data_IF_238782943781
#
_entry.id   IF_238782943781
#
_cell.length_a   1.000
_cell.length_b   1.000
_cell.length_c   1.000
_cell.angle_alpha   90.00
_cell.angle_beta   90.00
_cell.angle_gamma   90.00
#
_symmetry.space_group_name_H-M   'P 1'
#
loop_
_entity.id
_entity.type
_entity.pdbx_description
1 polymer ?
#
# COMPACT_ATOMS: atom_id res chain seq x y z
N UNK A 1 12.46 35.68 -54.89
CA UNK A 1 11.65 34.76 -54.12
C UNK A 1 12.63 33.67 -53.45
N UNK A 2 12.14 33.67 -51.99
CA UNK A 2 12.11 32.92 -50.89
C UNK A 2 12.82 31.74 -50.94
N UNK A 3 13.95 31.62 -50.44
CA UNK A 3 14.53 30.05 -49.95
C UNK A 3 13.62 29.41 -49.30
N UNK A 4 13.39 27.68 -49.67
CA UNK A 4 12.96 26.94 -48.42
C UNK A 4 14.05 25.63 -48.32
N UNK A 5 14.82 25.96 -47.48
CA UNK A 5 15.68 25.39 -46.90
C UNK A 5 14.08 23.87 -45.84
N UNK A 6 14.30 22.93 -46.01
CA UNK A 6 13.61 22.02 -45.01
C UNK A 6 14.62 21.67 -44.31
N UNK A 7 14.38 22.18 -43.62
CA UNK A 7 14.91 21.50 -41.45
C UNK A 7 14.30 20.04 -41.27
N UNK A 8 15.05 19.22 -41.39
CA UNK A 8 14.79 18.02 -41.13
C UNK A 8 14.84 18.09 -39.61
N UNK A 9 13.80 17.82 -39.26
CA UNK A 9 13.43 17.51 -37.97
C UNK A 9 13.68 16.08 -37.09
N UNK A 10 15.29 16.13 -36.51
CA UNK A 10 15.22 15.09 -36.20
C UNK A 10 14.59 14.78 -34.89
N UNK A 11 13.97 13.58 -34.99
CA UNK A 11 13.25 12.78 -33.56
C UNK A 11 14.41 12.79 -33.00
N UNK A 12 14.19 12.84 -31.51
CA UNK A 12 14.84 12.55 -30.64
C UNK A 12 15.34 10.48 -30.23
N UNK A 13 16.00 9.99 -30.87
CA UNK A 13 16.06 8.21 -30.86
C UNK A 13 16.57 8.50 -29.13
N UNK A 14 15.30 7.96 -28.40
CA UNK A 14 15.10 6.85 -27.35
C UNK A 14 16.58 5.68 -27.38
N UNK A 15 17.37 5.78 -27.17
CA UNK A 15 18.96 5.78 -27.33
C UNK A 15 18.48 4.73 -26.18
N UNK A 16 18.39 3.08 -26.90
CA UNK A 16 18.53 1.82 -26.31
C UNK A 16 18.53 1.71 -24.46
N UNK A 17 18.20 1.49 -23.70
CA UNK A 17 17.98 0.89 -22.75
C UNK A 17 19.02 -0.71 -22.65
N UNK A 18 19.65 -1.16 -22.40
CA UNK A 18 19.95 -2.09 -22.79
C UNK A 18 19.10 -3.49 -21.79
N UNK A 19 18.59 -4.52 -22.69
CA UNK A 19 18.11 -5.39 -21.51
C UNK A 19 18.71 -6.42 -21.28
N UNK A 20 19.33 -6.28 -20.04
CA UNK A 20 20.34 -7.55 -18.77
C UNK A 20 19.96 -7.06 -17.14
N UNK A 21 19.34 -6.86 -16.90
CA UNK A 21 19.06 -7.68 -15.40
C UNK A 21 17.47 -7.88 -15.41
N UNK A 22 17.21 -9.22 -14.64
CA UNK A 22 16.06 -9.59 -14.28
C UNK A 22 15.52 -8.37 -13.23
N UNK A 23 14.37 -7.63 -13.56
CA UNK A 23 13.76 -6.95 -12.82
C UNK A 23 13.22 -6.91 -12.14
N UNK A 24 13.93 -7.32 -10.58
CA UNK A 24 13.57 -7.57 -9.56
C UNK A 24 12.75 -6.56 -8.91
N UNK A 25 11.46 -6.75 -8.54
CA UNK A 25 10.34 -5.92 -8.37
C UNK A 25 10.85 -5.42 -6.94
N UNK A 26 10.52 -4.61 -6.13
CA UNK A 26 11.19 -4.38 -4.84
C UNK A 26 10.01 -4.25 -3.97
N UNK A 27 11.15 -5.09 -3.07
CA UNK A 27 10.10 -6.07 -2.10
C UNK A 27 9.88 -5.14 -0.95
N UNK A 28 8.70 -4.89 -0.51
CA UNK A 28 8.29 -4.44 0.63
C UNK A 28 8.46 -5.20 2.08
N UNK A 29 10.00 -5.01 2.07
CA UNK A 29 9.90 -6.11 3.75
C UNK A 29 9.71 -4.79 4.56
N UNK A 30 8.69 -4.83 5.89
CA UNK A 30 8.80 -3.77 7.04
C UNK A 30 8.60 -4.72 7.81
N UNK A 31 9.52 -4.56 9.24
CA UNK A 31 9.83 -5.84 10.46
C UNK A 31 8.69 -4.91 11.56
N UNK A 32 8.08 -3.55 10.86
CA UNK A 32 7.83 -2.80 11.65
C UNK A 32 5.77 -3.47 11.65
N UNK A 33 5.49 -4.57 10.64
CA UNK A 33 4.43 -4.98 10.58
C UNK A 33 4.38 -6.24 11.81
N UNK A 34 2.93 -6.16 12.02
CA UNK A 34 2.00 -7.20 12.75
C UNK A 34 2.64 -8.36 12.14
N UNK A 35 2.51 -9.97 12.62
CA UNK A 35 2.59 -10.78 12.35
C UNK A 35 2.19 -11.13 11.02
N UNK A 36 0.50 -10.95 10.79
CA UNK A 36 -0.40 -11.48 10.29
C UNK A 36 0.38 -10.57 8.92
N UNK A 37 0.70 -8.96 8.94
CA UNK A 37 0.86 -8.48 7.96
C UNK A 37 2.04 -8.29 7.30
N UNK A 38 3.37 -8.98 8.09
CA UNK A 38 4.70 -9.49 7.57
C UNK A 38 4.52 -10.42 6.48
N UNK A 39 3.07 -11.70 7.21
CA UNK A 39 3.09 -12.73 6.08
C UNK A 39 2.53 -12.66 5.13
N UNK A 40 1.45 -11.88 5.48
CA UNK A 40 0.65 -11.21 3.55
C UNK A 40 1.80 -10.31 2.94
N UNK A 41 3.07 -9.30 3.29
CA UNK A 41 3.74 -8.70 2.52
C UNK A 41 4.57 -9.63 1.74
N UNK A 42 5.34 -10.51 2.31
CA UNK A 42 5.90 -11.55 2.08
C UNK A 42 5.72 -12.40 0.94
N UNK A 43 3.92 -13.01 1.53
CA UNK A 43 2.88 -13.65 -0.16
C UNK A 43 3.16 -12.59 -0.79
N UNK A 44 2.55 -11.51 -0.70
CA UNK A 44 2.50 -11.03 -2.20
C UNK A 44 3.78 -10.60 -2.64
N UNK A 45 4.70 -10.28 -2.01
CA UNK A 45 5.72 -9.89 -2.33
C UNK A 45 6.85 -11.33 -3.61
N UNK A 46 6.59 -12.38 -2.77
CA UNK A 46 6.33 -13.75 -3.93
C UNK A 46 5.80 -13.65 -5.36
N UNK A 47 4.04 -13.50 -4.86
CA UNK A 47 3.43 -13.59 -5.97
C UNK A 47 3.33 -12.67 -7.04
N UNK A 48 3.80 -11.02 -6.40
CA UNK A 48 4.35 -10.15 -7.52
C UNK A 48 5.60 -10.45 -8.56
N UNK A 49 6.20 -11.77 -8.17
CA UNK A 49 7.48 -11.61 -8.82
C UNK A 49 6.74 -13.15 -10.08
N UNK A 50 5.97 -13.87 -10.11
CA UNK A 50 5.14 -14.69 -10.94
C UNK A 50 5.55 -14.18 -12.31
N UNK A 51 5.53 -14.85 -13.44
CA UNK A 51 5.55 -14.52 -15.14
C UNK A 51 4.29 -14.29 -15.21
N UNK A 52 4.03 -13.37 -16.23
CA UNK A 52 2.43 -13.06 -16.63
C UNK A 52 2.11 -14.38 -17.19
N UNK A 53 1.19 -14.62 -17.15
CA UNK A 53 0.55 -15.74 -18.23
C UNK A 53 0.02 -15.50 -19.14
N UNK A 54 0.22 -15.22 -20.36
CA UNK A 54 -0.19 -14.84 -21.28
C UNK A 54 -0.31 -16.02 -22.37
N UNK A 55 -2.06 -16.01 -22.32
CA UNK A 55 -2.50 -17.03 -23.08
C UNK A 55 -1.86 -17.33 -24.50
N UNK A 56 -1.02 -18.59 -24.60
CA UNK A 56 -0.61 -18.87 -26.44
C UNK A 56 -1.44 -18.18 -27.26
N UNK A 57 -1.12 -17.09 -27.61
CA UNK A 57 -1.32 -16.36 -28.88
C UNK A 57 -0.99 -17.80 -29.72
N UNK A 58 -2.24 -17.98 -30.59
CA UNK A 58 -1.71 -18.97 -31.69
C UNK A 58 -1.12 -17.97 -32.65
N UNK A 59 0.31 -17.58 -32.40
CA UNK A 59 1.04 -17.38 -33.75
C UNK A 59 2.77 -18.16 -33.82
N UNK A 60 2.66 -18.82 -34.52
CA UNK A 60 3.72 -19.65 -35.23
C UNK A 60 4.76 -20.84 -34.34
N UNK A 61 4.69 -21.89 -35.05
CA UNK A 61 5.39 -22.72 -34.38
C UNK A 61 6.78 -22.40 -35.31
N UNK A 62 7.55 -22.52 -34.68
CA UNK A 62 9.37 -22.81 -34.10
C UNK A 62 10.13 -22.36 -33.00
N UNK A 63 10.72 -23.71 -32.39
CA UNK A 63 11.91 -23.40 -31.59
C UNK A 63 11.35 -22.82 -30.09
N UNK A 64 10.99 -22.86 -29.23
CA UNK A 64 10.73 -22.70 -27.66
C UNK A 64 11.48 -24.32 -26.67
N UNK A 65 12.82 -24.30 -26.66
CA UNK A 65 13.29 -24.96 -25.94
C UNK A 65 13.42 -23.81 -24.39
N UNK A 66 12.51 -24.12 -23.53
CA UNK A 66 12.65 -22.92 -22.41
C UNK A 66 11.50 -23.89 -21.80
N UNK A 67 11.68 -24.66 -20.80
CA UNK A 67 10.52 -25.00 -20.40
C UNK A 67 10.80 -24.18 -18.69
N UNK A 68 10.29 -22.98 -19.11
CA UNK A 68 9.82 -22.35 -18.00
C UNK A 68 8.38 -22.82 -17.15
N UNK A 69 8.79 -23.43 -16.15
CA UNK A 69 7.38 -23.76 -15.45
C UNK A 69 6.24 -23.12 -15.41
N UNK A 70 5.06 -23.21 -16.19
CA UNK A 70 4.14 -22.61 -16.06
C UNK A 70 3.63 -22.38 -14.84
N UNK A 71 3.31 -21.05 -14.21
CA UNK A 71 2.27 -21.51 -12.80
C UNK A 71 1.48 -22.07 -13.06
N UNK A 72 1.40 -23.14 -12.07
CA UNK A 72 -0.04 -23.83 -12.43
C UNK A 72 -1.40 -23.05 -11.91
N UNK A 73 -2.30 -23.19 -12.69
CA UNK A 73 -3.22 -22.21 -12.87
C UNK A 73 -4.22 -22.23 -11.21
N UNK A 74 -3.92 -23.09 -10.61
CA UNK A 74 -4.09 -23.42 -9.39
C UNK A 74 -3.29 -22.09 -8.34
N UNK A 75 -2.26 -21.71 -8.44
CA UNK A 75 -1.52 -20.92 -7.80
C UNK A 75 -2.31 -19.46 -7.30
N UNK A 76 -3.01 -18.79 -8.77
CA UNK A 76 -3.92 -17.51 -9.05
C UNK A 76 -5.12 -18.34 -7.51
N UNK A 77 -5.78 -19.21 -8.31
CA UNK A 77 -6.75 -19.71 -7.35
C UNK A 77 -6.92 -19.42 -5.55
N UNK A 78 -5.41 -19.65 -5.72
CA UNK A 78 -4.68 -19.96 -4.35
C UNK A 78 -4.86 -18.26 -3.16
N UNK A 79 -4.44 -17.21 -4.08
CA UNK A 79 -4.29 -15.75 -4.17
C UNK A 79 -5.66 -15.36 -3.94
N UNK A 80 -6.53 -16.10 -4.79
CA UNK A 80 -8.05 -15.69 -4.68
C UNK A 80 -8.92 -16.15 -3.45
N UNK A 81 -8.28 -17.27 -3.20
CA UNK A 81 -8.70 -18.00 -1.72
C UNK A 81 -8.32 -17.49 -0.54
N UNK A 82 -6.75 -16.87 0.04
CA UNK A 82 -6.10 -16.32 0.53
C UNK A 82 -7.15 -14.54 0.71
N UNK A 83 -6.81 -14.22 -0.48
CA UNK A 83 -8.20 -12.49 -0.26
C UNK A 83 -9.13 -13.31 0.35
N UNK A 84 -9.84 -13.78 0.07
CA UNK A 84 -11.49 -14.43 0.50
C UNK A 84 -11.50 -14.68 1.81
N UNK A 85 -10.29 -15.71 2.24
CA UNK A 85 -10.24 -15.22 3.58
C UNK A 85 -10.02 -13.96 4.74
N UNK A 86 -9.30 -13.33 4.17
CA UNK A 86 -8.64 -12.32 4.70
C UNK A 86 -10.28 -11.16 4.26
N UNK A 87 -11.16 -10.83 3.76
CA UNK A 87 -12.08 -10.67 3.52
C UNK A 87 -13.48 -11.05 4.53
N UNK A 88 -13.35 -12.31 4.61
CA UNK A 88 -14.36 -13.10 5.74
C UNK A 88 -13.78 -13.01 7.22
N UNK A 89 -12.40 -13.06 7.51
CA UNK A 89 -11.83 -12.56 8.53
C UNK A 89 -12.29 -11.69 9.08
N UNK A 90 -12.08 -10.61 8.05
CA UNK A 90 -12.34 -8.59 8.34
C UNK A 90 -13.76 -8.41 8.90
N UNK A 91 -14.84 -9.15 8.36
CA UNK A 91 -16.49 -9.00 8.56
C UNK A 91 -16.46 -9.98 9.49
N UNK A 92 -16.28 -11.03 9.69
CA UNK A 92 -16.52 -11.90 11.00
C UNK A 92 -16.07 -10.52 12.64
N UNK A 93 -15.20 -9.86 12.12
CA UNK A 93 -14.66 -9.00 13.33
C UNK A 93 -15.10 -7.91 13.55
N UNK A 94 -16.02 -7.46 12.42
CA UNK A 94 -16.49 -6.46 12.36
C UNK A 94 -18.13 -6.49 13.07
N UNK A 95 -18.70 -7.90 12.70
CA UNK A 95 -20.11 -8.39 12.73
C UNK A 95 -19.95 -8.94 14.53
N UNK A 96 -18.77 -9.66 15.03
CA UNK A 96 -18.63 -9.76 16.52
C UNK A 96 -18.59 -7.90 17.15
N UNK A 97 -18.16 -7.28 17.01
CA UNK A 97 -17.48 -5.99 17.46
C UNK A 97 -18.78 -5.03 17.32
N UNK A 98 -20.22 -5.55 16.33
CA UNK A 98 -21.42 -4.16 16.13
C UNK A 98 -21.56 -3.76 17.36
N UNK A 99 -21.93 -2.45 17.25
CA UNK A 99 -22.40 -1.74 18.57
C UNK A 99 -20.90 -1.27 19.38
N UNK A 100 -20.03 -1.68 19.34
CA UNK A 100 -18.73 -1.69 20.51
C UNK A 100 -18.12 -0.30 19.54
N UNK A 101 -18.01 -0.60 18.42
CA UNK A 101 -17.13 -0.04 17.86
C UNK A 101 -16.95 1.74 17.78
N UNK A 102 -16.15 2.52 18.08
CA UNK A 102 -16.26 4.00 18.08
C UNK A 102 -16.26 4.97 16.72
N UNK A 103 -16.70 5.76 17.21
CA UNK A 103 -16.65 7.00 15.61
C UNK A 103 -15.20 7.10 14.90
N UNK A 104 -13.90 7.55 16.22
CA UNK A 104 -12.83 7.29 16.10
C UNK A 104 -12.30 6.38 15.60
N UNK A 105 -12.85 4.96 16.11
CA UNK A 105 -12.29 3.57 15.41
C UNK A 105 -12.47 3.25 14.04
N UNK A 106 -14.09 4.11 13.44
CA UNK A 106 -14.32 3.65 12.58
C UNK A 106 -13.32 5.19 11.31
N UNK A 107 -13.24 5.96 11.85
CA UNK A 107 -11.98 6.82 11.08
C UNK A 107 -10.29 6.14 10.72
N UNK A 108 -10.28 5.17 11.70
CA UNK A 108 -9.03 4.94 11.98
C UNK A 108 -8.78 3.55 10.73
N UNK A 109 -10.15 3.03 11.23
CA UNK A 109 -10.69 1.78 10.24
C UNK A 109 -9.96 1.87 8.80
N UNK A 110 -11.11 3.65 8.32
CA UNK A 110 -10.62 4.13 7.05
C UNK A 110 -9.67 4.37 6.47
N UNK A 111 -8.79 4.79 7.39
CA UNK A 111 -7.42 5.05 7.02
C UNK A 111 -6.54 4.19 7.12
N UNK A 112 -6.50 3.02 7.83
CA UNK A 112 -6.17 1.98 7.50
C UNK A 112 -5.83 0.71 6.55
N UNK A 113 -7.30 1.00 5.68
CA UNK A 113 -8.09 0.74 4.48
C UNK A 113 -6.94 1.33 3.60
N UNK A 114 -7.38 2.64 3.46
CA UNK A 114 -6.79 3.59 2.41
C UNK A 114 -5.41 3.38 2.20
N UNK A 115 -4.44 3.49 3.80
CA UNK A 115 -2.64 2.87 4.08
C UNK A 115 -2.48 1.65 3.32
N UNK A 116 -3.05 0.80 3.46
CA UNK A 116 -2.56 -0.59 2.78
C UNK A 116 -3.33 -0.72 1.25
N UNK A 117 -4.31 0.03 0.82
CA UNK A 117 -4.15 0.42 -0.63
C UNK A 117 -3.12 1.02 -0.78
N UNK A 118 -2.75 2.28 -0.91
CA UNK A 118 -1.35 2.72 -1.27
C UNK A 118 -0.27 1.88 -0.96
N UNK A 119 0.20 0.91 -0.16
CA UNK A 119 1.36 0.35 -0.11
C UNK A 119 0.93 -1.11 -1.03
N UNK A 120 -0.78 -1.53 -1.13
CA UNK A 120 -0.63 -2.64 -2.16
C UNK A 120 -0.55 -2.07 -3.63
N UNK A 121 -0.59 -1.12 -3.80
CA UNK A 121 -0.16 -0.61 -5.15
C UNK A 121 1.48 -0.02 -5.77
N UNK A 122 2.23 0.05 -4.55
CA UNK A 122 3.32 -0.35 -4.89
C UNK A 122 4.10 -1.85 -4.84
N UNK A 123 3.55 -2.52 -4.75
CA UNK A 123 3.84 -4.14 -4.88
C UNK A 123 4.30 -4.23 -6.41
N UNK A 124 5.60 -4.62 -6.83
CA UNK A 124 5.78 -4.92 -7.90
C UNK A 124 6.34 -3.94 -9.14
N UNK A 125 6.35 -2.56 -8.38
CA UNK A 125 6.81 -1.67 -8.90
C UNK A 125 8.50 -1.49 -8.83
N UNK A 126 8.92 -1.28 -9.86
CA UNK A 126 10.65 -1.06 -9.67
C UNK A 126 11.32 0.23 -9.18
N UNK A 127 12.22 -0.10 -8.23
CA UNK A 127 12.85 1.00 -7.65
C UNK A 127 13.52 2.25 -8.59
N UNK A 128 13.59 1.66 -9.86
CA UNK A 128 13.87 2.97 -11.15
C UNK A 128 13.02 3.45 -11.68
N UNK A 129 11.88 3.45 -11.02
CA UNK A 129 10.46 3.66 -11.54
C UNK A 129 10.38 5.13 -10.39
N UNK A 130 10.75 5.18 -9.23
CA UNK A 130 10.52 5.68 -8.42
C UNK A 130 10.90 7.59 -8.44
N UNK A 131 11.63 7.40 -9.45
CA UNK A 131 12.80 8.78 -9.96
C UNK A 131 12.46 9.32 -11.26
N UNK A 132 11.77 8.95 -11.71
CA UNK A 132 11.17 9.35 -13.06
C UNK A 132 10.32 10.35 -12.91
N UNK A 133 10.27 11.50 -13.63
CA UNK A 133 9.29 12.33 -13.54
C UNK A 133 8.51 12.53 -15.32
N UNK A 134 7.66 12.17 -14.83
CA UNK A 134 6.68 12.29 -16.60
C UNK A 134 6.87 13.81 -16.98
N UNK A 135 6.40 13.77 -17.82
CA UNK A 135 6.71 15.43 -18.87
C UNK A 135 5.50 16.21 -18.05
N UNK A 136 5.96 17.74 -17.59
CA UNK A 136 4.92 18.50 -17.06
C UNK A 136 4.67 18.46 -15.60
N UNK A 137 5.73 19.23 -14.99
CA UNK A 137 5.62 19.27 -13.27
C UNK A 137 4.74 18.48 -12.33
N UNK A 138 4.67 17.60 -12.98
CA UNK A 138 4.24 16.13 -11.66
C UNK A 138 5.28 15.95 -10.97
N UNK A 139 5.03 15.38 -9.89
CA UNK A 139 6.17 15.03 -8.53
C UNK A 139 6.02 13.93 -9.02
N UNK A 140 7.50 13.18 -8.94
CA UNK A 140 8.04 11.70 -8.99
C UNK A 140 7.32 10.60 -8.26
N UNK A 141 6.77 9.60 -8.36
CA UNK A 141 6.48 8.46 -7.58
C UNK A 141 7.28 8.60 -6.22
N UNK A 142 8.24 8.79 -5.51
CA UNK A 142 9.48 8.86 -4.74
C UNK A 142 8.55 10.18 -4.07
N UNK A 143 8.61 11.45 -4.46
CA UNK A 143 7.98 12.51 -3.80
C UNK A 143 6.78 12.34 -3.59
N UNK A 144 6.08 11.88 -3.86
CA UNK A 144 4.53 11.52 -4.29
C UNK A 144 4.48 10.46 -2.96
N UNK A 145 4.86 9.16 -2.69
CA UNK A 145 4.49 8.86 -1.45
C UNK A 145 5.32 9.38 -0.11
N UNK A 146 6.62 9.71 -0.34
CA UNK A 146 6.95 10.67 0.76
C UNK A 146 6.26 11.32 1.37
N UNK A 147 5.69 12.08 0.22
CA UNK A 147 4.73 13.20 1.28
C UNK A 147 3.04 12.57 1.96
N UNK A 148 2.64 11.34 0.86
CA UNK A 148 1.80 10.57 1.52
C UNK A 148 1.83 9.64 2.68
N UNK A 149 3.05 9.32 3.29
CA UNK A 149 3.62 8.83 4.27
C UNK A 149 4.16 9.25 4.85
N UNK A 150 4.54 10.53 4.91
CA UNK A 150 4.69 11.84 6.04
C UNK A 150 4.01 12.38 6.04
N UNK A 151 2.59 12.30 5.65
CA UNK A 151 1.11 13.07 6.19
C UNK A 151 0.39 12.29 7.59
N UNK A 152 1.57 12.42 8.65
CA UNK A 152 0.35 12.15 9.73
C UNK A 152 1.07 13.09 11.07
N UNK A 153 2.25 14.10 10.82
CA UNK A 153 1.97 15.01 12.54
C UNK A 153 0.50 15.40 11.96
N UNK A 154 -0.35 14.84 13.07
CA UNK A 154 -1.37 15.33 13.76
C UNK A 154 -0.53 16.29 14.50
N UNK A 155 -0.20 17.93 14.25
CA UNK A 155 -0.01 18.72 14.92
C UNK A 155 -0.89 18.55 16.15
N UNK A 156 -0.65 18.09 17.22
CA UNK A 156 -1.78 18.40 18.42
C UNK A 156 -1.76 20.13 18.58
N UNK A 157 -2.92 20.31 18.24
CA UNK A 157 -3.07 21.96 19.08
C UNK A 157 -3.44 21.26 20.50
N UNK A 158 -2.24 21.84 21.23
CA UNK A 158 -2.64 22.18 23.14
C UNK A 158 -3.28 20.48 23.62
N UNK A 159 -1.95 20.19 24.39
CA UNK A 159 -1.58 20.75 25.74
C UNK A 159 -0.34 20.61 26.68
N UNK A 160 0.41 20.26 25.67
CA UNK A 160 1.76 20.90 26.43
C UNK A 160 2.82 21.46 25.13
N UNK A 161 2.89 22.24 24.38
CA UNK A 161 3.63 23.05 23.48
C UNK A 161 5.03 23.66 24.23
N UNK A 162 5.75 22.73 24.20
CA UNK A 162 7.14 23.69 24.21
C UNK A 162 7.96 22.31 23.81
N UNK A 163 8.69 22.79 22.78
CA UNK A 163 9.78 22.20 22.29
C UNK A 163 9.57 21.70 20.95
N UNK A 164 10.14 22.06 19.85
CA UNK A 164 10.22 21.16 18.50
C UNK A 164 9.35 21.00 17.30
N UNK A 165 9.15 22.36 17.04
CA UNK A 165 8.83 22.82 15.73
C UNK A 165 10.21 23.30 14.90
N UNK A 166 11.08 22.44 14.86
CA UNK A 166 11.93 22.46 13.62
C UNK A 166 11.15 21.51 13.02
N UNK A 167 11.06 22.11 11.47
CA UNK A 167 10.62 21.74 10.73
C UNK A 167 11.73 20.82 10.04
N UNK A 168 11.67 19.41 10.28
CA UNK A 168 12.40 18.58 9.74
C UNK A 168 12.60 18.70 8.46
N UNK A 169 13.24 19.43 7.55
CA UNK A 169 13.66 19.23 5.92
C UNK A 169 13.58 17.86 5.48
N UNK A 170 12.61 17.21 4.66
CA UNK A 170 12.68 16.13 4.56
C UNK A 170 14.71 15.94 3.65
N UNK A 171 15.46 15.82 4.30
CA UNK A 171 16.69 15.82 3.84
C UNK A 171 16.99 14.68 3.03
N UNK A 172 16.63 14.99 1.97
CA UNK A 172 17.73 14.05 1.05
C UNK A 172 18.15 12.91 1.52
N UNK A 173 17.37 11.68 1.42
CA UNK A 173 18.51 10.24 1.01
C UNK A 173 17.39 9.18 0.36
N UNK A 174 18.18 9.18 -0.78
CA UNK A 174 17.53 7.86 -1.86
C UNK A 174 16.94 6.83 -0.88
N UNK A 175 16.37 6.57 0.25
CA UNK A 175 15.95 5.69 1.08
C UNK A 175 14.92 4.59 0.22
N UNK A 176 15.42 3.56 -0.11
CA UNK A 176 14.83 2.31 -0.98
C UNK A 176 13.49 2.55 -0.30
N UNK A 177 12.30 1.87 -1.21
CA UNK A 177 11.00 1.96 -1.24
C UNK A 177 10.75 1.61 0.08
N UNK A 178 11.27 0.17 0.30
CA UNK A 178 10.94 -0.71 2.02
C UNK A 178 11.43 0.49 2.91
N UNK A 179 12.14 1.36 3.40
CA UNK A 179 12.30 2.32 4.24
C UNK A 179 11.72 3.60 4.46
N UNK A 180 10.85 3.76 3.00
CA UNK A 180 9.75 4.73 3.40
C UNK A 180 8.54 4.14 3.46
N UNK A 181 8.00 3.06 3.53
CA UNK A 181 7.23 1.87 4.09
C UNK A 181 7.52 1.60 5.76
N UNK A 182 8.23 1.58 6.11
CA UNK A 182 8.49 1.30 7.42
C UNK A 182 8.54 2.69 8.25
N UNK A 183 9.10 3.68 7.82
CA UNK A 183 8.78 5.20 8.27
C UNK A 183 7.40 5.53 8.65
N UNK A 184 6.63 5.16 7.56
CA UNK A 184 5.23 5.37 7.68
C UNK A 184 4.45 4.66 7.73
N UNK A 185 5.20 2.99 8.12
CA UNK A 185 3.97 2.03 8.77
C UNK A 185 3.89 2.13 10.89
N UNK A 186 5.90 3.00 11.18
CA UNK A 186 5.80 3.78 12.12
C UNK A 186 4.77 5.07 13.03
N UNK A 187 4.95 6.24 11.40
CA UNK A 187 3.85 6.99 11.63
C UNK A 187 2.22 6.76 11.89
N UNK A 188 1.98 5.79 11.21
CA UNK A 188 0.65 5.35 10.80
C UNK A 188 0.29 4.41 12.61
N UNK A 189 1.40 3.70 12.48
CA UNK A 189 0.47 2.87 14.03
C UNK A 189 0.66 4.24 15.09
N UNK A 190 1.97 4.32 15.27
CA UNK A 190 1.82 5.53 15.97
C UNK A 190 0.37 6.39 16.50
N UNK A 191 -0.33 7.08 14.91
CA UNK A 191 -1.25 7.37 15.24
C UNK A 191 -2.70 6.22 15.46
N UNK A 192 -2.69 5.45 14.97
CA UNK A 192 -3.23 4.29 15.97
C UNK A 192 -3.53 3.98 17.05
N UNK A 193 -2.22 3.63 17.57
CA UNK A 193 -2.24 3.93 19.16
C UNK A 193 -2.10 5.30 19.72
N UNK A 194 -2.35 5.45 19.48
CA UNK A 194 -2.69 7.03 20.32
C UNK A 194 -4.26 7.35 20.55
N UNK A 195 -4.99 6.72 19.41
CA UNK A 195 -6.23 7.46 19.54
C UNK A 195 -7.48 5.91 19.49
N UNK A 196 -7.22 5.28 19.37
CA UNK A 196 -7.56 3.76 19.27
C UNK A 196 -8.47 3.61 20.65
N UNK A 197 -8.37 4.27 21.81
CA UNK A 197 -9.37 4.11 22.70
C UNK A 197 -10.01 5.13 23.06
N UNK A 198 -10.27 6.13 21.90
CA UNK A 198 -10.79 7.09 22.49
C UNK A 198 -12.66 7.15 22.09
N UNK A 199 -13.42 7.30 23.34
CA UNK A 199 -14.30 6.89 23.51
C UNK A 199 -15.60 7.78 22.64
N UNK A 200 -16.48 7.45 22.57
CA UNK A 200 -17.82 8.22 21.49
C UNK A 200 -18.37 8.67 22.72
N UNK A 201 -18.86 9.44 23.25
CA UNK A 201 -19.70 10.69 23.65
C UNK A 201 -20.53 11.43 23.31
N UNK A 202 -21.00 10.59 22.13
CA UNK A 202 -22.36 11.32 21.61
C UNK A 202 -23.28 10.70 22.01
N UNK A 203 -23.43 10.33 23.47
CA UNK A 203 -24.43 9.58 24.47
C UNK A 203 -24.61 10.09 25.69
N UNK A 204 -23.86 10.89 25.97
CA UNK A 204 -23.62 10.99 27.38
C UNK A 204 -23.58 13.21 27.55
N UNK A 205 -24.18 14.20 27.25
CA UNK A 205 -24.38 15.09 28.09
C UNK A 205 -23.90 14.99 29.25
N UNK A 206 -22.66 15.52 29.21
CA UNK A 206 -22.04 15.95 30.30
C UNK A 206 -21.30 16.92 30.57
N UNK A 207 -20.48 18.02 31.48
CA UNK A 207 -20.37 19.14 31.09
C UNK A 207 -19.03 19.56 30.47
N UNK A 208 -18.59 18.71 30.03
CA UNK A 208 -17.18 19.04 29.77
C UNK A 208 -17.16 18.94 28.12
N UNK A 209 -17.39 20.14 27.33
CA UNK A 209 -17.96 20.84 26.27
C UNK A 209 -16.32 20.48 25.22
N UNK A 210 -15.49 20.59 26.26
CA UNK A 210 -14.17 21.09 25.66
C UNK A 210 -13.07 19.42 24.94
N UNK A 211 -13.63 18.58 25.69
CA UNK A 211 -13.49 17.02 25.41
C UNK A 211 -14.50 16.54 23.96
N UNK A 212 -15.43 16.70 23.83
CA UNK A 212 -16.42 16.81 22.85
C UNK A 212 -15.86 17.49 21.54
N UNK A 213 -15.81 18.58 21.86
CA UNK A 213 -14.35 19.35 20.46
C UNK A 213 -13.43 18.99 20.23
N UNK A 214 -12.38 18.22 21.17
CA UNK A 214 -11.14 17.62 20.71
C UNK A 214 -12.09 16.16 20.16
N UNK A 215 -12.73 15.44 20.08
CA UNK A 215 -13.19 14.47 19.74
C UNK A 215 -13.68 14.41 18.41
N UNK A 216 -14.31 15.51 18.03
CA UNK A 216 -14.86 15.79 16.91
C UNK A 216 -13.67 16.38 15.95
N UNK A 217 -12.63 17.29 16.34
CA UNK A 217 -11.52 17.77 15.92
C UNK A 217 -9.99 16.09 15.55
N UNK A 218 -10.60 15.54 16.23
CA UNK A 218 -9.75 14.71 15.94
C UNK A 218 -10.39 13.96 14.96
N UNK A 219 -11.92 13.67 14.76
CA UNK A 219 -12.20 12.91 14.01
C UNK A 219 -11.84 13.99 12.19
N UNK A 220 -12.45 14.38 12.05
CA UNK A 220 -12.18 15.90 11.18
C UNK A 220 -10.85 15.81 11.03
N UNK A 221 -9.77 15.80 11.40
CA UNK A 221 -8.45 15.36 11.09
C UNK A 221 -8.14 13.94 10.57
N UNK A 222 -8.77 13.34 11.18
CA UNK A 222 -8.47 11.99 10.52
C UNK A 222 -9.00 11.25 9.35
N UNK A 223 -10.33 11.71 9.35
CA UNK A 223 -11.05 11.93 7.67
C UNK A 223 -10.20 12.62 6.62
N UNK A 224 -10.20 13.84 7.07
CA UNK A 224 -8.98 14.39 6.34
C UNK A 224 -7.70 13.83 5.83
N UNK A 225 -7.05 12.98 6.57
CA UNK A 225 -5.87 12.16 6.92
C UNK A 225 -6.55 11.16 5.17
N UNK A 226 -7.60 10.68 5.59
CA UNK A 226 -8.45 9.34 4.97
C UNK A 226 -8.57 9.95 3.63
N UNK A 227 -8.93 11.14 3.22
CA UNK A 227 -8.82 11.89 1.78
C UNK A 227 -7.71 11.83 1.21
N UNK A 228 -6.70 12.68 2.22
CA UNK A 228 -5.41 12.53 1.63
C UNK A 228 -5.05 11.58 0.91
N UNK A 229 -5.02 10.05 1.74
CA UNK A 229 -4.20 9.34 1.26
C UNK A 229 -5.01 8.83 0.24
N UNK A 230 -6.64 8.69 0.03
CA UNK A 230 -6.86 8.19 -1.47
C UNK A 230 -6.88 9.21 -2.65
N UNK A 231 -6.33 10.79 -2.50
CA UNK A 231 -6.06 11.67 -3.61
C UNK A 231 -4.36 11.07 -4.00
N UNK A 232 -3.32 10.88 -3.07
CA UNK A 232 -2.26 10.43 -3.49
C UNK A 232 -2.21 8.99 -3.88
N UNK A 233 -3.31 7.84 -3.48
CA UNK A 233 -3.24 7.13 -4.33
C UNK A 233 -3.79 7.24 -5.67
N UNK A 234 -4.47 8.16 -6.14
CA UNK A 234 -5.49 8.00 -7.32
C UNK A 234 -4.47 8.45 -8.37
N UNK A 235 -3.90 9.73 -7.90
CA UNK A 235 -2.27 10.37 -8.53
C UNK A 235 -1.45 9.49 -8.73
N UNK A 236 -1.55 8.96 -7.42
CA UNK A 236 0.29 7.49 -7.71
C UNK A 236 -0.28 6.58 -8.77
N UNK A 237 -1.65 5.98 -8.84
CA UNK A 237 -2.10 4.99 -10.25
C UNK A 237 -1.93 5.76 -11.64
N UNK A 238 -2.33 7.31 -11.34
CA UNK A 238 -2.17 7.14 -12.82
C UNK A 238 -0.67 8.21 -13.24
N UNK A 239 0.13 8.22 -12.37
CA UNK A 239 1.40 8.17 -12.70
C UNK A 239 2.53 7.32 -12.99
N UNK A 240 2.03 5.99 -11.99
CA UNK A 240 2.18 4.95 -12.64
C UNK A 240 2.07 4.55 -14.06
N UNK A 241 0.80 4.46 -14.29
CA UNK A 241 0.74 4.80 -15.52
C UNK A 241 1.48 5.01 -17.06
N UNK A 242 1.71 6.56 -16.17
CA UNK A 242 2.22 7.41 -17.26
C UNK A 242 3.68 7.40 -17.72
N UNK A 243 4.23 6.58 -16.35
CA UNK A 243 5.89 6.44 -16.74
C UNK A 243 5.65 5.15 -16.98
N UNK A 244 4.27 4.57 -17.93
CA UNK A 244 4.93 2.99 -18.21
C UNK A 244 4.58 1.76 -17.46
N UNK A 245 4.36 1.94 -16.03
CA UNK A 245 4.31 1.01 -15.60
C UNK A 245 3.31 0.03 -15.40
N UNK A 246 2.95 -1.22 -16.06
CA UNK A 246 1.79 -1.98 -16.32
C UNK A 246 1.90 -3.28 -15.10
N UNK A 247 0.58 -3.35 -14.20
CA UNK A 247 0.59 -4.33 -13.47
C UNK A 247 0.22 -5.53 -13.80
N UNK A 248 0.80 -6.72 -13.91
CA UNK A 248 0.80 -7.94 -14.51
C UNK A 248 -0.26 -8.15 -13.23
N UNK A 249 -0.95 -9.63 -13.87
CA UNK A 249 -2.69 -10.28 -12.79
C UNK A 249 -1.83 -10.84 -11.40
N UNK A 250 -0.81 -11.27 -11.18
CA UNK A 250 -0.05 -11.30 -9.83
C UNK A 250 0.27 -10.24 -9.28
N UNK A 251 0.27 -9.18 -9.28
CA UNK A 251 0.62 -8.05 -8.70
C UNK A 251 -0.63 -7.25 -8.78
N UNK A 252 -1.38 -7.22 -9.45
CA UNK A 252 -3.57 -6.98 -9.56
C UNK A 252 -4.02 -7.84 -8.31
N UNK A 253 -3.38 -9.00 -8.27
CA UNK A 253 -4.02 -10.20 -7.04
C UNK A 253 -3.23 -9.56 -5.85
N UNK A 254 -1.81 -9.29 -5.78
CA UNK A 254 -1.41 -8.89 -4.58
C UNK A 254 -1.75 -7.67 -3.93
N UNK A 255 -2.31 -6.78 -4.70
CA UNK A 255 -2.75 -5.07 -4.05
C UNK A 255 -3.64 -5.68 -3.54
N UNK A 256 -5.11 -6.64 -4.47
CA UNK A 256 -6.45 -6.85 -3.92
C UNK A 256 -5.71 -7.59 -2.54
N UNK A 257 -5.43 -8.31 -1.84
CA UNK A 257 -4.68 -9.21 -0.38
C UNK A 257 -4.45 -7.95 0.09
N UNK A 258 -3.43 -6.88 -0.20
CA UNK A 258 -3.25 -5.46 0.87
C UNK A 258 -4.48 -5.34 1.34
N UNK A 259 -5.86 -4.66 0.69
CA UNK A 259 -6.84 -4.26 0.44
C UNK A 259 -7.69 -5.07 1.48
N UNK A 260 -7.63 -6.22 1.26
CA UNK A 260 -8.26 -7.10 2.34
C UNK A 260 -7.87 -7.47 3.32
N UNK A 261 -6.33 -6.96 3.69
CA UNK A 261 -5.47 -7.28 4.92
C UNK A 261 -5.75 -5.36 5.72
N UNK A 262 -5.59 -4.53 5.16
CA UNK A 262 -6.42 -3.03 5.38
C UNK A 262 -8.03 -3.68 6.20
N UNK A 263 -9.01 -4.07 5.73
CA UNK A 263 -10.25 -4.03 6.12
C UNK A 263 -10.09 -5.27 7.65
N UNK A 264 -8.91 -6.30 7.50
CA UNK A 264 -8.90 -6.73 8.77
C UNK A 264 -8.15 -6.13 9.94
N UNK A 265 -7.30 -5.70 9.98
CA UNK A 265 -6.01 -4.56 10.94
C UNK A 265 -7.43 -3.73 11.00
N UNK A 266 -8.03 -2.93 10.26
CA UNK A 266 -9.15 -1.73 10.49
C UNK A 266 -9.98 -2.49 11.73
N UNK A 267 -10.68 -3.73 11.20
CA UNK A 267 -11.17 -4.26 12.24
C UNK A 267 -11.25 -4.54 13.55
N UNK A 268 -9.86 -5.09 13.81
CA UNK A 268 -9.22 -4.97 14.90
C UNK A 268 -9.06 -3.77 15.82
N UNK A 269 -8.81 -2.47 15.21
CA UNK A 269 -8.22 -1.42 15.62
C UNK A 269 -9.33 -1.19 17.10
N UNK A 270 -8.46 -1.24 18.18
CA UNK A 270 -9.07 -1.03 20.04
C UNK A 270 -9.74 -2.25 19.93
N UNK A 271 -9.50 -3.74 19.60
CA UNK A 271 -9.73 -4.49 20.36
C UNK A 271 -8.44 -6.00 19.88
N UNK A 272 -7.28 -5.89 19.11
CA UNK A 272 -6.49 -6.71 19.09
C UNK A 272 -6.15 -7.94 19.34
N UNK A 273 -5.83 -7.53 20.87
CA UNK A 273 -5.85 -8.78 21.80
C UNK A 273 -6.77 -9.93 22.00
N UNK A 274 -8.32 -9.28 21.44
CA UNK A 274 -9.50 -10.52 21.26
C UNK A 274 -9.08 -11.24 20.20
N UNK A 275 -8.77 -11.09 19.09
CA UNK A 275 -8.64 -11.06 17.69
C UNK A 275 -7.44 -12.15 17.15
N UNK A 276 -6.63 -11.53 18.13
CA UNK A 276 -4.95 -12.11 17.46
C UNK A 276 -4.77 -13.36 17.36
N UNK A 277 -5.44 -14.13 18.10
CA UNK A 277 -5.37 -16.02 18.12
C UNK A 277 -6.09 -16.10 16.76
N UNK A 278 -7.00 -15.62 16.61
CA UNK A 278 -7.48 -15.83 15.04
C UNK A 278 -6.98 -15.43 13.90
N UNK A 279 -6.01 -14.83 13.43
CA UNK A 279 -5.11 -14.89 12.99
C UNK A 279 -4.51 -15.69 12.76
N UNK A 280 -4.09 -16.18 13.54
CA UNK A 280 -2.74 -17.64 13.56
C UNK A 280 -3.02 -18.36 12.30
N UNK A 281 -4.40 -19.09 12.09
CA UNK A 281 -4.41 -20.43 11.09
C UNK A 281 -4.49 -19.76 9.87
N UNK A 282 -5.04 -18.51 9.37
CA UNK A 282 -4.78 -17.75 8.53
C UNK A 282 -2.65 -17.28 7.85
N UNK A 283 -2.01 -17.04 9.31
CA UNK A 283 -0.86 -16.95 8.92
C UNK A 283 -0.12 -17.85 8.66
N UNK A 284 -0.68 -19.15 9.49
CA UNK A 284 0.31 -20.04 8.96
C UNK A 284 0.07 -20.78 7.49
N UNK A 285 -1.74 -20.54 6.88
CA UNK A 285 -1.64 -20.48 5.60
C UNK A 285 -1.18 -20.00 4.80
N UNK A 286 -0.97 -18.96 4.90
CA UNK A 286 -0.35 -17.98 3.97
C UNK A 286 1.44 -18.09 4.12
N UNK A 287 1.85 -19.09 5.09
CA UNK A 287 3.34 -19.25 5.67
C UNK A 287 3.70 -20.29 4.15
N UNK A 288 2.34 -21.26 4.78
CA UNK A 288 2.94 -22.67 3.36
C UNK A 288 2.40 -21.93 2.08
N UNK A 289 1.54 -21.72 1.60
CA UNK A 289 1.57 -21.30 0.87
C UNK A 289 2.86 -19.79 -0.10
N UNK A 290 3.32 -19.34 0.52
CA UNK A 290 4.25 -18.36 0.62
C UNK A 290 5.35 -19.34 -0.19
N UNK A 291 5.53 -20.40 0.67
CA UNK A 291 6.88 -21.94 0.31
C UNK A 291 6.66 -22.00 -1.00
N UNK A 292 5.14 -22.52 -1.20
CA UNK A 292 4.89 -23.30 -2.05
C UNK A 292 5.19 -22.52 -3.58
N UNK A 293 4.62 -21.26 -3.37
CA UNK A 293 5.03 -20.33 -4.10
C UNK A 293 6.86 -19.36 -5.23
N UNK A 294 7.43 -19.63 -3.19
CA UNK A 294 8.85 -19.35 -3.71
C UNK A 294 9.31 -20.74 -4.97
N UNK A 295 8.99 -21.85 -4.72
CA UNK A 295 9.42 -22.58 -5.90
C UNK A 295 9.30 -22.55 -7.19
N UNK A 296 8.54 -21.34 -7.31
CA UNK A 296 8.57 -20.95 -8.98
C UNK A 296 8.88 -19.27 -9.10
N UNK A 297 9.84 -19.05 -8.61
CA UNK A 297 10.50 -17.64 -8.25
C UNK A 297 11.64 -17.44 -8.48
#
# INVERSE_FOLDING_TARGET
MLDRTEQHIERPQLRGIPPRCADRPSRIANDAMKPLARMVARFCGTLARLPEHEAPSARSGACARTVGHAAAPDLYSQAVRIRRHLVDLGVGIDLARSGTVTSTQRALQQLQHAYRNLQGLMIGVPERLLDIHPESERRSVRQLLQTALSGSRLQAPTLHATASAAASPCRSGAGALSAMFESGELSHRSLVETFHDMPDRARRHSPKDGEALATLIINARLDHLHKQMLAHRAELSELLKAIGHRRTMPMRLAHGIFLALGQVEGAMIGAESRFETRCQPLIDLIGVRTNELGRYC
#
